data_IF_820292910510
#
_entry.id   IF_820292910510
#
_cell.length_a   1.000
_cell.length_b   1.000
_cell.length_c   1.000
_cell.angle_alpha   90.00
_cell.angle_beta   90.00
_cell.angle_gamma   90.00
#
_symmetry.space_group_name_H-M   'P 1'
#
loop_
_entity.id
_entity.type
_entity.pdbx_description
1 polymer ?
#
# COMPACT_ATOMS: atom_id res chain seq x y z
N UNK A 1 -4.91 23.08 -4.87
CA UNK A 1 -4.30 22.00 -5.24
C UNK A 1 -5.38 21.00 -4.94
N UNK A 2 -5.49 19.61 -5.41
CA UNK A 2 -5.95 18.42 -5.39
C UNK A 2 -4.99 17.38 -3.99
N UNK A 3 -5.12 16.92 -3.21
CA UNK A 3 -3.90 16.51 -2.67
C UNK A 3 -4.39 14.90 -3.27
N UNK A 4 -3.45 14.32 -4.03
CA UNK A 4 -3.46 13.10 -4.81
C UNK A 4 -3.55 12.11 -3.92
N UNK A 5 -2.61 11.76 -2.50
CA UNK A 5 -2.95 10.55 -1.94
C UNK A 5 -4.55 10.70 -0.92
N UNK A 6 -5.06 11.35 -1.04
CA UNK A 6 -6.65 11.82 -0.42
C UNK A 6 -7.54 11.40 -1.65
N UNK A 7 -7.38 11.98 -2.75
CA UNK A 7 -8.06 11.09 -4.15
C UNK A 7 -7.78 9.74 -4.57
N UNK A 8 -7.03 9.39 -4.50
CA UNK A 8 -6.44 8.12 -4.65
C UNK A 8 -7.57 6.91 -3.29
N UNK A 9 -7.45 7.47 -2.40
CA UNK A 9 -8.46 7.01 -1.04
C UNK A 9 -9.65 7.26 -1.06
N UNK A 10 -10.53 8.27 -1.82
CA UNK A 10 -11.70 8.86 -2.17
C UNK A 10 -12.18 7.76 -3.54
N UNK A 11 -11.52 7.87 -4.65
CA UNK A 11 -11.76 6.88 -5.65
C UNK A 11 -11.45 5.27 -5.39
N UNK A 12 -11.11 4.68 -4.03
CA UNK A 12 -10.88 3.08 -3.75
C UNK A 12 -12.05 3.27 -2.72
N UNK A 13 -12.51 4.23 -2.27
CA UNK A 13 -13.29 4.04 -1.26
C UNK A 13 -15.01 4.42 -2.14
N UNK A 14 -14.90 5.03 -2.94
CA UNK A 14 -16.49 4.79 -3.78
C UNK A 14 -16.32 4.13 -5.22
N UNK A 15 -15.46 3.57 -5.90
CA UNK A 15 -15.41 2.81 -6.37
C UNK A 15 -15.69 1.28 -6.00
N UNK A 16 -15.49 1.15 -4.89
CA UNK A 16 -15.81 -0.21 -3.77
C UNK A 16 -17.45 -0.21 -3.54
N UNK A 17 -17.47 0.97 -2.71
CA UNK A 17 -19.27 0.74 -2.47
C UNK A 17 -19.87 0.80 -3.55
N UNK A 18 -19.76 1.44 -5.27
CA UNK A 18 -20.65 1.23 -6.44
C UNK A 18 -20.45 -0.15 -6.83
N UNK A 19 -19.64 -0.67 -7.16
CA UNK A 19 -19.30 -2.48 -7.48
C UNK A 19 -19.68 -3.26 -6.37
N UNK A 20 -19.25 -3.14 -5.41
CA UNK A 20 -19.80 -4.21 -4.33
C UNK A 20 -20.72 -3.76 -2.90
N UNK A 21 -21.82 -2.57 -3.23
CA UNK A 21 -23.05 -2.40 -2.51
C UNK A 21 -23.39 -3.37 -1.28
N UNK A 22 -23.26 -4.25 -1.49
CA UNK A 22 -24.18 -5.29 -0.57
C UNK A 22 -22.89 -5.60 0.50
N UNK A 23 -21.37 -5.72 0.65
CA UNK A 23 -20.12 -5.74 1.09
C UNK A 23 -20.23 -4.70 2.52
N UNK A 24 -20.42 -5.25 3.45
CA UNK A 24 -20.36 -4.34 4.77
C UNK A 24 -18.72 -4.41 5.06
N UNK A 25 -17.97 -5.13 4.86
CA UNK A 25 -16.38 -5.60 5.32
C UNK A 25 -15.58 -4.64 4.71
N UNK A 26 -15.83 -3.60 3.61
CA UNK A 26 -15.63 -2.65 2.51
C UNK A 26 -14.49 -1.64 3.55
N UNK A 27 -14.48 -1.44 4.61
CA UNK A 27 -13.63 -0.29 4.95
C UNK A 27 -12.26 -1.00 5.20
N UNK A 28 -12.31 -2.46 5.95
CA UNK A 28 -11.31 -3.33 6.07
C UNK A 28 -10.63 -3.57 4.86
N UNK A 29 -11.20 -3.90 4.06
CA UNK A 29 -10.70 -4.17 2.27
C UNK A 29 -10.36 -3.39 2.17
N UNK A 30 -10.84 -2.15 1.97
CA UNK A 30 -10.20 -0.55 1.29
C UNK A 30 -8.88 -0.44 1.58
N UNK A 31 -8.98 0.12 3.39
CA UNK A 31 -7.98 -0.19 3.99
C UNK A 31 -6.63 -0.93 3.91
N UNK A 32 -7.20 -2.53 3.69
CA UNK A 32 -5.83 -2.79 3.47
C UNK A 32 -4.93 -3.22 2.09
N UNK A 33 -6.21 -3.19 0.88
CA UNK A 33 -5.46 -3.05 -0.13
C UNK A 33 -5.06 -1.54 -0.40
N UNK A 34 -5.29 -0.90 0.42
CA UNK A 34 -4.44 0.54 -0.03
C UNK A 34 -3.02 0.43 0.74
N UNK A 35 -3.15 0.21 1.72
CA UNK A 35 -2.33 -0.47 2.80
C UNK A 35 -0.51 -0.89 1.91
N UNK A 36 -0.85 -2.11 1.61
CA UNK A 36 -0.31 -3.09 0.98
C UNK A 36 0.49 -2.53 -0.22
N UNK A 37 -0.25 -1.85 -0.89
CA UNK A 37 -0.32 -1.12 -2.29
C UNK A 37 1.35 -0.06 -1.43
N UNK A 38 0.60 0.89 -0.50
CA UNK A 38 1.69 1.65 -0.55
C UNK A 38 2.83 1.32 0.19
N UNK A 39 2.68 -0.30 0.98
CA UNK A 39 3.85 -0.64 1.67
C UNK A 39 4.70 -1.30 0.38
N UNK A 40 3.97 -1.77 -0.46
CA UNK A 40 4.66 -2.31 -1.96
C UNK A 40 5.70 -1.29 -3.17
N UNK A 41 4.72 -0.10 -2.72
CA UNK A 41 5.66 1.23 -3.24
C UNK A 41 6.79 1.56 -2.73
N UNK A 42 6.81 1.64 -1.52
CA UNK A 42 7.84 1.91 -0.05
C UNK A 42 8.96 0.75 -0.46
N UNK A 43 8.63 -0.40 -0.47
CA UNK A 43 9.73 -1.53 -0.43
C UNK A 43 10.42 -1.30 -1.96
N UNK A 44 9.53 -0.95 -2.91
CA UNK A 44 10.35 -0.77 -4.45
C UNK A 44 11.33 0.12 -4.38
N UNK A 45 10.86 1.30 -3.77
CA UNK A 45 12.15 2.57 -3.07
C UNK A 45 13.38 2.34 -2.91
N UNK A 46 13.02 1.01 -1.19
CA UNK A 46 13.80 0.98 -0.89
C UNK A 46 15.07 -0.11 -1.22
N UNK A 47 14.50 -0.84 -2.15
CA UNK A 47 15.17 -2.18 -3.03
C UNK A 47 16.09 -0.96 -4.05
N UNK A 48 15.68 -0.22 -4.49
CA UNK A 48 16.42 0.71 -5.87
C UNK A 48 17.77 1.49 -4.53
N UNK A 49 17.11 1.97 -3.58
CA UNK A 49 18.26 2.60 -2.57
C UNK A 49 19.19 1.99 -1.72
N UNK A 50 19.16 0.47 -1.71
CA UNK A 50 19.67 -0.43 -1.19
C UNK A 50 21.11 -0.71 -2.52
N UNK A 51 20.18 -1.28 -3.74
CA UNK A 51 21.31 -1.47 -4.83
C UNK A 51 22.06 -0.64 -5.14
N UNK A 52 21.86 1.04 -5.12
CA UNK A 52 22.74 1.61 -5.36
C UNK A 52 23.60 2.13 -4.17
N UNK A 53 23.56 1.68 -3.05
CA UNK A 53 24.11 1.94 -1.52
C UNK A 53 24.07 3.06 -1.55
N UNK A 54 23.03 3.84 -1.25
CA UNK A 54 23.14 5.16 -0.86
C UNK A 54 22.73 4.55 0.69
N UNK A 55 21.45 3.70 1.47
CA UNK A 55 21.37 3.41 2.62
C UNK A 55 21.07 2.49 2.77
N UNK A 56 22.56 1.56 3.56
CA UNK A 56 22.44 0.24 4.10
C UNK A 56 21.32 0.11 5.28
N UNK A 57 20.49 -0.31 5.24
CA UNK A 57 18.82 -0.76 6.07
C UNK A 57 19.34 -2.03 6.16
N UNK A 58 19.53 -2.20 7.48
CA UNK A 58 19.43 -4.01 8.07
C UNK A 58 18.14 -4.46 7.61
N UNK A 59 18.12 -5.64 7.43
CA UNK A 59 16.81 -6.24 6.75
C UNK A 59 16.26 -6.73 8.59
N UNK A 60 14.64 -6.72 8.57
CA UNK A 60 14.77 -7.78 9.56
C UNK A 60 14.58 -8.90 9.49
N UNK A 61 15.09 -9.70 10.39
CA UNK A 61 15.12 -11.35 9.97
C UNK A 61 14.62 -11.74 11.41
N UNK A 62 13.20 -12.39 10.90
CA UNK A 62 12.78 -13.39 11.91
C UNK A 62 13.03 -14.53 11.55
N UNK A 63 13.12 -15.76 12.37
CA UNK A 63 13.55 -17.01 12.29
C UNK A 63 12.48 -18.09 13.55
N UNK A 64 11.29 -17.83 13.53
CA UNK A 64 10.20 -18.29 14.31
C UNK A 64 9.97 -19.76 14.15
N UNK A 65 9.37 -19.51 12.82
CA UNK A 65 8.31 -20.88 12.06
C UNK A 65 9.51 -21.99 11.14
N UNK A 66 8.89 -23.22 11.21
CA UNK A 66 10.02 -24.12 10.71
C UNK A 66 9.70 -23.66 8.73
N UNK A 67 10.33 -22.64 8.33
CA UNK A 67 10.15 -22.18 7.03
C UNK A 67 10.71 -21.19 6.32
N UNK A 68 11.47 -20.54 5.70
CA UNK A 68 11.86 -19.29 5.51
C UNK A 68 10.80 -17.98 4.87
N UNK A 69 9.77 -18.73 4.07
CA UNK A 69 8.41 -18.19 3.83
C UNK A 69 7.54 -17.24 4.55
N UNK A 70 7.41 -17.99 5.76
CA UNK A 70 6.22 -17.02 7.02
C UNK A 70 6.75 -16.52 7.26
N UNK A 71 8.23 -16.28 8.10
CA UNK A 71 9.18 -15.74 8.53
C UNK A 71 9.39 -14.49 8.15
N UNK A 72 9.50 -14.40 6.38
CA UNK A 72 9.59 -13.14 5.50
C UNK A 72 8.95 -12.63 5.33
N UNK A 73 7.43 -12.98 5.08
CA UNK A 73 6.71 -12.44 5.18
C UNK A 73 5.98 -11.67 6.08
N UNK A 74 6.30 -12.55 7.43
CA UNK A 74 6.08 -11.24 8.48
C UNK A 74 6.90 -10.37 9.08
N UNK A 75 8.33 -10.38 8.45
CA UNK A 75 9.06 -9.59 8.17
C UNK A 75 8.73 -8.30 7.82
N UNK A 76 8.61 -8.75 6.66
CA UNK A 76 8.10 -7.76 5.40
C UNK A 76 6.60 -6.67 5.79
N UNK A 77 5.84 -8.37 6.72
CA UNK A 77 4.51 -7.07 7.47
C UNK A 77 4.84 -5.89 8.29
N UNK A 78 6.06 -6.50 9.19
CA UNK A 78 6.24 -5.43 10.09
C UNK A 78 6.78 -4.35 9.33
N UNK A 79 8.24 -4.51 8.63
CA UNK A 79 8.78 -3.60 8.57
C UNK A 79 8.41 -2.50 7.55
N UNK A 80 7.72 -3.40 6.46
CA UNK A 80 6.29 -1.96 5.50
C UNK A 80 5.57 -2.48 5.92
N UNK A 81 4.13 -3.20 5.81
CA UNK A 81 3.14 -2.80 6.02
C UNK A 81 2.79 -1.70 7.50
N UNK A 82 3.18 -2.50 8.16
CA UNK A 82 2.53 -2.13 9.86
C UNK A 82 2.46 -0.08 10.00
N UNK A 83 4.19 0.11 9.64
CA UNK A 83 4.20 2.02 9.61
C UNK A 83 2.45 2.52 8.73
N UNK A 84 2.48 1.95 7.42
CA UNK A 84 1.65 2.32 6.47
C UNK A 84 -0.16 2.36 7.31
N UNK A 85 0.17 1.05 7.91
CA UNK A 85 -1.36 0.79 8.42
C UNK A 85 -1.81 1.40 9.83
N UNK A 86 -0.13 2.05 10.50
CA UNK A 86 -0.51 3.31 11.80
C UNK A 86 -0.91 4.26 11.14
N UNK A 87 0.04 4.63 9.74
CA UNK A 87 -0.15 5.89 9.07
C UNK A 87 -1.49 6.22 8.62
N UNK A 88 -2.00 4.80 7.58
CA UNK A 88 -3.48 5.01 7.09
C UNK A 88 -4.71 5.14 7.78
N UNK A 89 -4.05 4.34 9.32
CA UNK A 89 -5.26 4.46 10.16
C UNK A 89 -5.64 5.95 10.39
N UNK A 90 -4.82 6.53 10.67
CA UNK A 90 -4.64 8.44 11.39
C UNK A 90 -4.84 8.84 10.43
N UNK A 91 -5.03 8.79 9.13
CA UNK A 91 -4.78 10.23 8.02
C UNK A 91 -6.26 9.91 7.66
N UNK A 92 -7.70 8.37 7.61
CA UNK A 92 -8.51 8.06 6.47
C UNK A 92 -9.36 7.57 7.50
N UNK A 93 -8.90 6.78 8.47
CA UNK A 93 -10.30 6.05 9.32
C UNK A 93 -10.61 6.80 10.44
N UNK A 94 -9.38 6.98 10.97
CA UNK A 94 -9.57 7.53 12.77
C UNK A 94 -10.59 9.25 13.01
N UNK A 95 -11.72 8.84 13.83
CA UNK A 95 -12.63 9.89 14.28
C UNK A 95 -13.82 9.74 12.83
N UNK A 96 -13.36 8.96 11.86
CA UNK A 96 -14.37 8.46 10.62
C UNK A 96 -13.95 9.83 9.33
N UNK A 97 -12.78 10.18 9.81
CA UNK A 97 -12.12 11.32 8.72
C UNK A 97 -12.53 10.90 7.26
N UNK A 98 -12.42 9.70 6.56
CA UNK A 98 -12.87 9.48 5.34
C UNK A 98 -14.05 9.63 4.64
N UNK A 99 -15.10 10.39 5.44
CA UNK A 99 -16.51 10.84 5.64
C UNK A 99 -16.19 12.00 4.65
N UNK A 100 -15.42 12.69 5.53
CA UNK A 100 -14.73 14.10 5.01
C UNK A 100 -13.97 13.91 4.06
N UNK A 101 -13.79 13.22 3.47
CA UNK A 101 -12.40 12.77 2.28
C UNK A 101 -13.61 12.92 1.15
N UNK A 102 -14.44 11.43 1.30
CA UNK A 102 -15.75 11.42 0.08
C UNK A 102 -16.21 12.90 -0.05
N UNK A 103 -16.67 13.91 0.76
CA UNK A 103 -17.33 14.61 0.79
C UNK A 103 -16.79 16.09 0.21
N UNK A 104 -15.36 15.76 0.51
CA UNK A 104 -14.67 16.69 -0.32
C UNK A 104 -14.50 16.34 -1.78
N UNK A 105 -14.20 14.95 -2.41
CA UNK A 105 -13.92 14.48 -3.29
C UNK A 105 -14.92 13.37 -3.64
N UNK A 106 -16.33 13.41 -4.11
CA UNK A 106 -17.25 12.93 -4.43
C UNK A 106 -17.53 12.58 -6.12
N UNK A 107 -16.89 12.74 -6.91
CA UNK A 107 -16.75 12.29 -7.73
C UNK A 107 -14.58 12.36 -8.31
N UNK A 108 -14.32 11.71 -7.86
CA UNK A 108 -12.82 11.49 -7.98
C UNK A 108 -12.62 11.24 -9.51
N UNK A 109 -11.49 11.03 -10.21
CA UNK A 109 -11.41 10.81 -11.41
C UNK A 109 -11.49 8.67 -11.87
N UNK A 110 -12.39 8.53 -12.09
CA UNK A 110 -12.53 7.09 -12.49
C UNK A 110 -11.45 5.79 -12.78
N UNK A 111 -10.93 5.53 -12.10
CA UNK A 111 -9.45 3.97 -12.05
C UNK A 111 -8.37 4.79 -11.54
N UNK A 112 -8.44 5.89 -10.96
CA UNK A 112 -7.09 6.48 -10.26
C UNK A 112 -6.70 5.55 -9.87
N UNK A 113 -7.55 5.00 -8.68
CA UNK A 113 -6.77 3.99 -7.66
C UNK A 113 -6.07 2.87 -8.20
N UNK A 114 -7.42 2.16 -9.00
CA UNK A 114 -6.87 1.07 -9.70
C UNK A 114 -5.27 1.04 -10.67
N UNK A 115 -5.31 2.50 -11.60
CA UNK A 115 -4.30 3.17 -12.14
C UNK A 115 -2.85 2.77 -11.43
N UNK A 116 -3.06 3.90 -10.04
CA UNK A 116 -2.21 3.73 -9.18
C UNK A 116 -1.26 2.31 -8.66
N UNK A 117 -2.54 1.55 -8.34
CA UNK A 117 -2.36 0.20 -7.85
C UNK A 117 -1.74 -0.81 -8.89
N UNK A 118 -2.27 -0.69 -9.83
CA UNK A 118 -1.70 -1.39 -10.79
C UNK A 118 0.32 -1.03 -11.72
N UNK A 119 0.24 -0.06 -11.74
CA UNK A 119 1.38 0.98 -12.22
C UNK A 119 2.73 0.43 -10.57
N UNK A 120 2.02 0.72 -9.42
CA UNK A 120 3.04 0.30 -8.13
C UNK A 120 3.45 -1.25 -8.07
N UNK A 121 2.32 -1.93 -8.55
CA UNK A 121 2.81 -3.52 -8.44
C UNK A 121 3.64 -3.42 -9.85
N UNK A 122 2.98 -3.36 -10.59
CA UNK A 122 4.19 -3.84 -12.12
C UNK A 122 5.55 -3.08 -11.73
N UNK A 123 5.64 -1.85 -11.56
CA UNK A 123 6.91 -1.60 -11.01
C UNK A 123 7.90 -2.53 -10.00
N UNK A 124 7.16 -2.96 -8.67
CA UNK A 124 7.55 -3.75 -7.49
C UNK A 124 8.02 -5.00 -8.51
N UNK A 125 7.45 -5.87 -9.21
CA UNK A 125 7.61 -6.68 -9.89
C UNK A 125 9.06 -6.62 -10.88
N UNK A 126 8.42 -5.73 -11.50
CA UNK A 126 9.82 -5.22 -12.47
C UNK A 126 11.56 -5.09 -11.76
N UNK A 127 11.19 -4.29 -10.82
CA UNK A 127 12.28 -4.17 -10.30
C UNK A 127 13.03 -5.19 -9.00
N UNK A 128 11.94 -6.17 -8.64
CA UNK A 128 12.21 -7.32 -7.99
C UNK A 128 13.40 -8.65 -9.21
N UNK A 129 12.53 -8.80 -10.45
CA UNK A 129 13.33 -8.88 -11.42
C UNK A 129 14.73 -8.54 -11.74
N UNK A 130 14.33 -7.28 -11.73
CA UNK A 130 15.68 -6.78 -12.49
C UNK A 130 16.87 -6.61 -11.50
N UNK A 131 16.27 -6.52 -9.78
CA UNK A 131 17.59 -6.50 -8.79
C UNK A 131 18.33 -7.97 -8.40
N UNK A 132 17.15 -9.04 -8.91
CA UNK A 132 17.88 -10.63 -9.27
C UNK A 132 18.70 -10.92 -10.42
N UNK A 133 18.55 -10.27 -10.85
CA UNK A 133 19.48 -10.15 -12.20
C UNK A 133 20.62 -9.31 -12.27
N UNK A 134 20.79 -8.29 -11.45
CA UNK A 134 21.65 -7.44 -11.42
C UNK A 134 22.45 -7.59 -9.57
N UNK A 135 22.41 -8.47 -8.98
CA UNK A 135 23.02 -9.17 -7.99
C UNK A 135 23.23 -10.51 -7.89
#
# INVERSE_FOLDING_TARGET
MRNVYYLIWADSILSFKKYHPKRRDWKITVFLYNTWINALGFWTILLWVKYFNVLNIPQFQIDIFPGTLIDSFIAFTMEFALPFAVLNYFLIFHKNRYKVIIQKYPSPPEKLAFIYSASVALAAFISAVLYGVLT
#
